data_IF_293075426554
#
_entry.id   IF_293075426554
#
_cell.length_a   1.000
_cell.length_b   1.000
_cell.length_c   1.000
_cell.angle_alpha   90.00
_cell.angle_beta   90.00
_cell.angle_gamma   90.00
#
_symmetry.space_group_name_H-M   'P 1'
#
loop_
_entity.id
_entity.type
_entity.pdbx_description
1 polymer ?
#
# COMPACT_ATOMS: atom_id res chain seq x y z
N UNK A 1 10.25 43.14 1.69
CA UNK A 1 10.25 41.91 2.76
C UNK A 1 10.49 40.58 1.96
N UNK A 2 11.96 39.83 2.32
CA UNK A 2 12.27 38.49 1.77
C UNK A 2 10.97 37.02 2.27
N UNK A 3 11.02 36.62 1.47
CA UNK A 3 10.15 35.23 1.47
C UNK A 3 11.00 34.57 3.30
N UNK A 4 9.88 34.05 4.06
CA UNK A 4 9.83 33.61 4.93
C UNK A 4 10.41 32.69 4.97
N UNK A 5 12.11 31.88 5.89
CA UNK A 5 12.72 30.92 5.80
C UNK A 5 11.98 29.89 5.76
N UNK A 6 10.63 29.90 6.35
CA UNK A 6 9.71 28.32 6.95
C UNK A 6 8.72 27.88 5.22
N UNK A 7 9.05 28.39 4.32
CA UNK A 7 8.47 28.03 2.97
C UNK A 7 9.48 26.36 2.39
N UNK A 8 10.13 25.62 2.56
CA UNK A 8 10.88 24.60 2.02
C UNK A 8 9.71 23.83 1.08
N UNK A 9 9.98 24.07 0.23
CA UNK A 9 8.77 23.43 -1.18
C UNK A 9 8.07 22.10 -0.28
N UNK A 10 6.82 21.94 0.45
CA UNK A 10 6.09 20.74 0.52
C UNK A 10 5.38 20.10 -0.45
N UNK A 11 6.08 18.66 -1.01
CA UNK A 11 5.46 17.88 -1.65
C UNK A 11 4.62 16.98 -0.82
N UNK A 12 3.53 16.32 -1.91
CA UNK A 12 2.45 15.43 -1.53
C UNK A 12 2.99 14.09 -1.63
N UNK A 13 3.48 12.92 -0.70
CA UNK A 13 2.98 11.60 -1.30
C UNK A 13 1.91 10.57 -1.69
N UNK A 14 1.28 10.50 -2.53
CA UNK A 14 -0.38 9.42 -2.51
C UNK A 14 -0.01 8.06 -2.55
N UNK A 15 -0.15 7.26 -1.52
CA UNK A 15 0.27 6.07 -1.21
C UNK A 15 -1.14 5.19 -1.85
N UNK A 16 -1.45 4.58 -3.26
CA UNK A 16 -2.36 3.95 -3.20
C UNK A 16 -2.07 2.42 -3.18
N UNK A 17 -3.39 1.49 -2.04
CA UNK A 17 -3.33 0.73 -2.02
C UNK A 17 -4.01 0.06 -3.19
N UNK A 18 -3.32 -1.38 -4.64
CA UNK A 18 -3.79 -1.95 -5.16
C UNK A 18 -5.24 -2.26 -5.08
N UNK A 19 -6.45 -2.06 -5.98
CA UNK A 19 -7.41 -2.45 -6.59
C UNK A 19 -8.08 -3.97 -5.90
N UNK A 20 -9.22 -4.48 -5.59
CA UNK A 20 -9.56 -6.00 -5.49
C UNK A 20 -8.76 -6.51 -6.40
N UNK A 21 -8.04 -7.72 -5.78
CA UNK A 21 -7.62 -8.87 -6.62
C UNK A 21 -8.48 -9.88 -6.75
N UNK A 22 -8.26 -10.83 -7.50
CA UNK A 22 -9.37 -11.97 -8.04
C UNK A 22 -9.33 -13.11 -7.42
N UNK A 23 -9.85 -12.57 -6.04
CA UNK A 23 -9.93 -13.57 -4.99
C UNK A 23 -10.52 -15.27 -5.34
N UNK A 24 -9.46 -16.20 -5.58
CA UNK A 24 -9.96 -17.54 -6.07
C UNK A 24 -9.58 -18.07 -7.29
N UNK A 25 -9.21 -16.84 -8.21
CA UNK A 25 -8.58 -17.51 -9.52
C UNK A 25 -6.98 -18.09 -9.09
N UNK A 26 -6.78 -18.84 -10.23
CA UNK A 26 -4.93 -19.39 -10.34
C UNK A 26 -4.50 -18.49 -10.44
N UNK A 27 -4.93 -17.32 -10.51
CA UNK A 27 -3.38 -15.94 -10.66
C UNK A 27 -4.43 -15.08 -10.04
N UNK A 28 -3.96 -15.05 -8.34
CA UNK A 28 -4.25 -14.02 -7.76
C UNK A 28 -3.64 -12.81 -7.60
N UNK A 29 -2.54 -12.99 -8.63
CA UNK A 29 -1.82 -11.55 -8.61
C UNK A 29 -2.52 -10.26 -10.11
N UNK A 30 -3.78 -10.91 -10.13
CA UNK A 30 -4.77 -9.95 -11.05
C UNK A 30 -5.74 -9.32 -10.41
N UNK A 31 -6.30 -7.88 -11.04
CA UNK A 31 -6.96 -7.25 -10.04
C UNK A 31 -8.53 -8.18 -10.87
N UNK A 32 -9.33 -8.09 -9.88
CA UNK A 32 -10.75 -8.19 -10.64
C UNK A 32 -11.93 -6.95 -11.16
N UNK A 33 -12.96 -7.44 -11.85
CA UNK A 33 -13.26 -6.30 -12.98
C UNK A 33 -13.42 -5.41 -12.40
N UNK A 34 -13.55 -5.24 -10.60
CA UNK A 34 -14.07 -4.29 -9.40
C UNK A 34 -12.94 -3.82 -9.17
N UNK A 35 -11.80 -4.02 -8.94
CA UNK A 35 -10.96 -3.67 -8.84
C UNK A 35 -10.01 -2.53 -9.73
N UNK A 36 -10.24 -2.81 -11.17
CA UNK A 36 -10.00 -1.84 -11.99
C UNK A 36 -11.02 -1.13 -11.67
N UNK A 37 -12.09 -1.13 -11.93
CA UNK A 37 -12.96 0.03 -11.54
C UNK A 37 -13.00 0.94 -10.64
N UNK A 38 -12.28 0.46 -9.25
CA UNK A 38 -12.17 1.14 -8.17
C UNK A 38 -10.57 2.29 -8.63
N UNK A 39 -9.85 1.27 -9.12
CA UNK A 39 -8.75 2.37 -9.74
C UNK A 39 -9.24 3.26 -10.72
N UNK A 40 -10.10 3.27 -12.14
CA UNK A 40 -10.30 4.19 -12.68
C UNK A 40 -10.99 5.48 -12.15
N UNK A 41 -11.85 4.88 -11.09
CA UNK A 41 -12.56 6.13 -10.15
C UNK A 41 -11.73 6.67 -9.31
N UNK A 42 -10.74 6.24 -9.10
CA UNK A 42 -9.62 7.53 -8.33
C UNK A 42 -9.04 8.16 -9.20
N UNK A 43 -8.85 7.15 -10.11
CA UNK A 43 -7.96 8.17 -11.38
C UNK A 43 -9.02 9.71 -11.75
N UNK A 44 -10.10 9.43 -11.94
CA UNK A 44 -11.60 10.13 -12.48
C UNK A 44 -11.17 11.45 -11.16
N UNK A 45 -11.34 10.76 -9.66
CA UNK A 45 -11.48 11.74 -8.79
C UNK A 45 -10.01 12.87 -8.92
N UNK A 46 -9.42 11.86 -8.79
CA UNK A 46 -7.46 12.85 -9.08
C UNK A 46 -7.65 13.83 -10.32
N UNK A 47 -8.19 13.47 -11.42
CA UNK A 47 -7.93 14.75 -12.64
C UNK A 47 -9.07 15.11 -12.29
N UNK A 48 -10.57 15.04 -11.61
CA UNK A 48 -11.46 16.39 -11.35
C UNK A 48 -10.79 17.16 -10.16
N UNK A 49 -10.18 16.59 -9.19
CA UNK A 49 -9.22 17.40 -8.25
C UNK A 49 -7.93 18.33 -8.72
N UNK A 50 -7.70 18.24 -9.88
CA UNK A 50 -6.47 18.56 -10.73
C UNK A 50 -4.80 18.42 -9.86
N UNK A 51 -5.13 17.28 -9.84
CA UNK A 51 -3.71 16.56 -9.37
C UNK A 51 -2.74 16.29 -10.48
N UNK A 52 -1.27 16.72 -10.10
CA UNK A 52 -0.42 16.84 -11.25
C UNK A 52 0.60 16.29 -10.44
N UNK A 53 1.02 15.11 -11.20
CA UNK A 53 2.38 14.45 -10.33
C UNK A 53 3.89 14.67 -10.93
N UNK A 54 4.42 14.73 -10.36
CA UNK A 54 6.00 14.80 -10.74
C UNK A 54 6.73 13.15 -10.92
N UNK A 55 6.32 12.72 -10.29
CA UNK A 55 7.34 11.24 -10.26
C UNK A 55 6.10 9.93 -9.63
N UNK A 56 6.27 8.75 -10.24
CA UNK A 56 4.94 8.00 -10.08
C UNK A 56 6.03 6.95 -9.89
N UNK A 57 5.92 6.08 -8.42
CA UNK A 57 6.61 4.62 -8.17
C UNK A 57 5.47 3.34 -7.51
N UNK A 58 5.94 2.36 -8.13
CA UNK A 58 5.07 1.09 -8.48
C UNK A 58 5.67 0.26 -7.47
N UNK A 59 5.31 -1.09 -6.77
CA UNK A 59 5.65 -2.16 -6.77
C UNK A 59 5.71 -3.08 -7.97
N UNK A 60 6.60 -4.07 -7.99
CA UNK A 60 6.71 -5.19 -8.96
C UNK A 60 5.46 -6.07 -9.06
N UNK A 61 4.42 -6.27 -8.69
CA UNK A 61 3.12 -6.81 -8.42
C UNK A 61 2.34 -6.64 -9.97
N UNK A 62 2.10 -7.83 -10.62
CA UNK A 62 0.83 -7.30 -11.41
C UNK A 62 -0.54 -6.82 -11.10
N UNK A 63 -0.66 -6.86 -10.12
CA UNK A 63 -2.00 -5.66 -9.09
C UNK A 63 -1.23 -4.55 -8.91
N UNK A 64 -0.68 -4.42 -9.08
CA UNK A 64 0.88 -3.00 -8.58
C UNK A 64 0.44 -2.27 -10.33
N UNK A 65 0.77 -2.61 -11.05
CA UNK A 65 1.15 -2.32 -12.99
C UNK A 65 -0.67 -2.09 -13.53
N UNK A 66 -1.40 -3.29 -13.21
CA UNK A 66 -3.26 -3.10 -13.27
C UNK A 66 -3.86 -2.14 -12.71
N UNK A 67 -3.24 -1.95 -11.48
CA UNK A 67 -4.13 -0.71 -10.50
C UNK A 67 -3.76 0.40 -11.23
N UNK A 68 -2.31 1.07 -11.66
CA UNK A 68 -2.23 2.18 -12.01
C UNK A 68 -2.07 2.38 -13.52
N UNK A 69 -2.42 1.46 -14.40
CA UNK A 69 -3.23 1.39 -15.59
C UNK A 69 -4.42 1.85 -15.89
N UNK A 70 -5.53 1.04 -15.14
CA UNK A 70 -6.57 1.71 -14.64
C UNK A 70 -6.57 3.02 -14.14
N UNK A 71 -5.99 3.43 -13.21
CA UNK A 71 -5.99 5.35 -12.45
C UNK A 71 -5.37 5.65 -13.89
N UNK A 72 -4.56 5.39 -14.31
CA UNK A 72 -4.00 6.52 -15.48
C UNK A 72 -4.94 6.38 -16.77
N UNK A 73 -5.93 5.59 -16.99
CA UNK A 73 -7.04 5.56 -17.78
C UNK A 73 -7.89 6.76 -17.83
N UNK A 74 -7.87 7.49 -16.64
CA UNK A 74 -9.22 8.56 -16.37
C UNK A 74 -7.62 9.85 -15.76
N UNK A 75 -6.63 9.66 -15.40
CA UNK A 75 -5.81 10.35 -15.32
C UNK A 75 -4.72 10.85 -16.36
N UNK A 76 -4.72 11.33 -16.94
CA UNK A 76 -3.71 11.75 -18.35
C UNK A 76 -2.43 12.15 -17.83
N UNK A 77 -1.31 12.34 -18.48
CA UNK A 77 -0.32 12.57 -17.98
C UNK A 77 0.38 12.68 -16.94
N UNK A 78 0.67 10.96 -16.46
CA UNK A 78 1.36 10.66 -15.76
C UNK A 78 2.58 10.14 -16.34
N UNK A 79 3.89 10.47 -15.50
CA UNK A 79 4.80 10.17 -15.95
C UNK A 79 5.13 8.68 -15.42
N UNK A 80 6.33 8.37 -16.72
CA UNK A 80 6.86 6.62 -16.12
C UNK A 80 6.64 6.56 -14.75
N UNK A 81 6.59 5.30 -14.67
CA UNK A 81 6.55 4.23 -13.16
C UNK A 81 8.17 3.79 -13.28
N UNK A 82 8.42 4.32 -12.11
CA UNK A 82 9.71 3.74 -11.79
C UNK A 82 9.04 1.98 -10.62
N UNK A 83 9.94 1.47 -11.27
CA UNK A 83 9.57 0.00 -10.35
C UNK A 83 10.04 0.09 -9.33
N UNK A 84 9.99 -0.38 -8.30
CA UNK A 84 10.43 -0.41 -7.01
C UNK A 84 10.11 -1.89 -6.29
N UNK A 85 10.63 -2.58 -6.20
CA UNK A 85 10.65 -3.73 -5.94
C UNK A 85 10.38 -4.48 -4.26
N UNK A 86 10.84 -3.28 -3.31
CA UNK A 86 10.58 -2.89 -1.85
C UNK A 86 9.16 -2.75 -1.46
N UNK A 87 8.27 -2.31 -2.66
CA UNK A 87 6.97 -2.03 -2.20
C UNK A 87 5.97 -3.49 -3.09
N UNK A 88 6.78 -4.53 -2.55
CA UNK A 88 5.89 -5.17 -2.92
C UNK A 88 5.39 -5.46 -1.63
N UNK A 89 4.22 -6.55 -1.52
CA UNK A 89 3.61 -7.43 0.03
C UNK A 89 4.52 -8.65 0.02
N UNK A 90 4.47 -8.77 1.20
CA UNK A 90 4.91 -10.29 1.94
C UNK A 90 4.51 -11.20 1.55
N UNK A 91 4.83 -12.30 1.63
CA UNK A 91 4.03 -13.89 1.54
C UNK A 91 3.71 -13.97 2.72
N UNK A 92 1.98 -13.63 2.49
CA UNK A 92 1.30 -14.28 3.86
C UNK A 92 0.76 -15.68 4.30
N UNK A 93 1.11 -16.38 2.92
CA UNK A 93 1.76 -18.06 3.31
C UNK A 93 2.50 -18.46 3.49
N UNK A 94 3.77 -18.03 3.69
CA UNK A 94 5.20 -18.34 3.69
C UNK A 94 4.88 -17.56 5.25
N UNK A 95 4.58 -16.77 5.80
CA UNK A 95 4.34 -16.16 7.33
C UNK A 95 3.81 -17.21 8.12
N UNK A 96 2.63 -17.71 7.28
CA UNK A 96 1.49 -18.82 8.14
C UNK A 96 2.28 -20.12 8.45
N UNK A 97 3.00 -20.56 7.25
CA UNK A 97 3.75 -21.76 7.67
C UNK A 97 4.92 -21.71 8.12
N UNK A 98 5.34 -20.47 8.57
CA UNK A 98 6.31 -19.94 9.44
C UNK A 98 5.90 -19.98 11.32
N UNK A 99 4.67 -20.51 11.05
CA UNK A 99 4.18 -20.62 12.57
C UNK A 99 3.17 -21.90 12.69
N UNK A 100 2.71 -22.54 11.81
CA UNK A 100 2.01 -23.51 11.42
C UNK A 100 2.55 -25.08 10.05
N UNK A 101 3.31 -25.63 10.76
CA UNK A 101 4.12 -26.52 9.83
C UNK A 101 2.26 -27.40 8.74
N UNK A 102 1.18 -27.81 9.65
CA UNK A 102 0.48 -28.61 9.38
C UNK A 102 -0.59 -27.96 8.27
N UNK A 103 -1.01 -28.19 7.55
CA UNK A 103 -1.74 -28.21 5.92
C UNK A 103 -2.60 -26.49 6.49
N UNK A 104 -2.58 -25.65 5.97
CA UNK A 104 -3.23 -24.62 5.94
C UNK A 104 -4.37 -24.72 5.40
N UNK A 105 -5.71 -24.56 6.15
CA UNK A 105 -6.96 -25.30 5.44
C UNK A 105 -7.58 -23.69 4.97
N UNK A 106 -8.24 -23.64 4.16
CA UNK A 106 -8.68 -22.41 3.39
C UNK A 106 -9.87 -22.13 4.06
N UNK A 107 -9.84 -20.89 4.73
CA UNK A 107 -10.96 -20.41 6.02
C UNK A 107 -12.30 -20.26 5.33
N UNK A 108 -13.09 -21.46 4.95
CA UNK A 108 -14.26 -21.09 4.93
C UNK A 108 -15.28 -21.09 5.72
N UNK A 109 -14.86 -20.99 6.86
CA UNK A 109 -15.87 -20.80 8.20
C UNK A 109 -15.47 -19.20 9.03
N UNK A 110 -16.40 -19.15 9.86
CA UNK A 110 -16.45 -17.89 10.33
C UNK A 110 -15.01 -18.19 11.46
N UNK A 111 -15.07 -19.46 11.81
CA UNK A 111 -14.13 -19.94 13.21
C UNK A 111 -12.65 -20.25 12.11
N UNK A 112 -12.86 -20.49 11.34
CA UNK A 112 -11.30 -20.83 11.24
C UNK A 112 -10.79 -19.54 9.98
N UNK A 113 -11.43 -18.73 9.85
CA UNK A 113 -11.65 -17.28 9.13
C UNK A 113 -10.74 -16.43 10.61
N UNK A 114 -11.27 -16.44 11.73
CA UNK A 114 -10.70 -16.01 13.01
C UNK A 114 -9.51 -16.57 13.46
N UNK A 115 -9.39 -18.06 13.26
CA UNK A 115 -8.14 -18.87 13.07
C UNK A 115 -6.97 -18.32 12.65
N UNK A 116 -7.57 -18.17 11.04
CA UNK A 116 -6.38 -17.86 10.10
C UNK A 116 -5.45 -16.23 10.12
N UNK A 117 -6.32 -15.42 11.00
CA UNK A 117 -5.80 -14.12 11.07
C UNK A 117 -5.35 -13.79 12.40
N UNK A 118 -5.29 -14.77 13.42
CA UNK A 118 -4.97 -14.99 14.63
C UNK A 118 -3.36 -15.44 14.07
N UNK A 119 -3.53 -16.61 13.08
CA UNK A 119 -1.87 -17.01 12.83
C UNK A 119 -1.17 -16.48 12.06
N UNK A 120 -1.86 -15.57 11.00
CA UNK A 120 -1.34 -14.44 10.43
C UNK A 120 -0.59 -13.34 11.40
N UNK A 121 -1.71 -12.87 12.10
CA UNK A 121 -1.25 -11.73 13.15
C UNK A 121 -0.02 -12.62 14.01
N UNK A 122 0.09 -13.78 14.74
CA UNK A 122 1.46 -14.61 15.79
C UNK A 122 2.63 -14.43 14.29
N UNK A 123 2.31 -14.67 13.51
CA UNK A 123 3.79 -15.39 11.89
C UNK A 123 4.05 -13.87 12.16
N UNK A 124 3.47 -12.88 11.79
CA UNK A 124 3.80 -11.35 11.18
C UNK A 124 4.56 -11.04 12.73
N UNK A 125 3.99 -10.87 14.18
CA UNK A 125 5.08 -10.27 15.37
C UNK A 125 6.30 -10.94 15.15
N UNK A 126 6.21 -12.38 15.25
CA UNK A 126 7.27 -13.59 15.48
C UNK A 126 8.35 -12.87 14.25
N UNK A 127 8.07 -12.63 12.55
CA UNK A 127 8.73 -12.17 12.00
C UNK A 127 9.61 -11.26 12.07
N UNK A 128 8.48 -9.65 12.96
CA UNK A 128 8.80 -8.43 13.30
C UNK A 128 10.21 -8.37 13.88
N UNK A 129 9.91 -9.19 14.81
CA UNK A 129 10.92 -9.98 16.35
C UNK A 129 12.25 -10.57 15.87
N UNK A 130 12.22 -11.04 14.06
CA UNK A 130 13.17 -11.72 14.59
C UNK A 130 13.19 -13.19 14.77
N UNK A 131 12.00 -13.60 15.33
CA UNK A 131 12.27 -15.34 15.83
C UNK A 131 11.85 -16.41 14.81
N UNK A 132 11.34 -15.92 13.54
CA UNK A 132 10.79 -16.86 12.50
C UNK A 132 11.58 -15.90 11.51
N UNK A 133 11.64 -16.55 10.24
CA UNK A 133 12.34 -16.39 8.74
C UNK A 133 11.37 -16.99 7.72
N UNK A 134 10.37 -16.31 7.07
CA UNK A 134 9.60 -17.31 6.40
C UNK A 134 10.17 -17.29 4.69
N UNK A 135 9.95 -18.41 4.71
CA UNK A 135 10.85 -18.93 3.36
C UNK A 135 10.72 -18.14 2.01
N UNK A 136 11.36 -17.37 1.36
CA UNK A 136 11.81 -16.83 0.32
C UNK A 136 11.08 -15.33 0.55
N UNK A 137 10.86 -15.24 1.72
CA UNK A 137 11.10 -13.78 2.12
C UNK A 137 12.31 -12.65 2.23
N UNK A 138 12.55 -11.35 2.40
CA UNK A 138 13.59 -11.11 3.50
C UNK A 138 12.83 -11.25 4.77
N UNK A 139 14.89 -10.92 5.11
CA UNK A 139 14.12 -10.50 6.94
C UNK A 139 13.26 -9.04 7.13
N UNK A 140 12.61 -9.08 8.34
CA UNK A 140 11.73 -8.10 8.56
C UNK A 140 12.63 -6.71 8.47
N UNK A 141 14.08 -6.44 8.29
CA UNK A 141 15.22 -5.45 8.30
C UNK A 141 15.13 -4.85 6.64
N UNK A 142 14.59 -6.30 5.84
CA UNK A 142 15.15 -6.21 4.88
C UNK A 142 13.64 -5.92 4.23
N UNK A 143 12.70 -6.26 4.55
CA UNK A 143 11.19 -5.49 4.05
C UNK A 143 11.04 -4.00 4.46
N UNK A 144 11.51 -3.37 5.64
CA UNK A 144 11.44 -2.46 6.08
C UNK A 144 12.28 -1.60 5.20
N UNK A 145 13.48 -2.11 5.23
CA UNK A 145 14.47 -1.19 4.16
C UNK A 145 13.89 -1.13 2.88
N UNK A 146 13.45 -1.85 2.22
CA UNK A 146 12.61 -1.88 1.17
C UNK A 146 11.69 -1.15 1.15
N UNK A 147 10.89 -0.73 1.92
CA UNK A 147 9.94 0.34 2.02
C UNK A 147 10.36 1.82 2.25
N UNK A 148 11.41 1.72 3.06
CA UNK A 148 12.36 2.88 3.61
C UNK A 148 12.27 3.74 2.85
N UNK A 149 14.10 2.78 1.46
CA UNK A 149 14.60 3.41 1.08
C UNK A 149 13.50 4.40 -0.34
N UNK A 150 12.57 3.52 -0.97
CA UNK A 150 11.44 4.57 -1.54
C UNK A 150 10.37 5.87 -0.81
N UNK A 151 10.26 5.72 -0.09
CA UNK A 151 10.46 6.77 1.15
C UNK A 151 11.18 7.99 0.64
N UNK A 152 12.64 7.56 0.87
CA UNK A 152 14.01 8.51 0.84
C UNK A 152 14.14 8.57 -0.08
N UNK A 153 14.20 8.04 -1.46
CA UNK A 153 14.23 8.40 -2.60
C UNK A 153 12.59 9.61 -3.51
N UNK A 154 11.82 9.52 -2.76
CA UNK A 154 10.79 10.38 -3.11
C UNK A 154 10.83 11.82 -2.21
N UNK A 155 11.73 11.54 -0.59
CA UNK A 155 11.97 12.89 -0.56
C UNK A 155 12.76 13.48 -0.78
N UNK A 156 13.90 12.68 -1.38
CA UNK A 156 15.53 13.13 -1.99
C UNK A 156 15.32 13.83 -3.56
N UNK A 157 14.26 13.19 -4.58
CA UNK A 157 14.21 13.29 -5.87
C UNK A 157 13.15 14.58 -6.65
N UNK A 158 12.27 14.44 -5.33
CA UNK A 158 10.93 15.30 -5.89
C UNK A 158 10.28 16.11 -4.56
N UNK A 159 9.83 17.66 -4.99
CA UNK A 159 9.49 18.40 -4.37
C UNK A 159 8.22 19.00 -4.52
N UNK A 160 7.35 18.07 -5.80
CA UNK A 160 5.71 18.19 -6.00
C UNK A 160 5.28 17.04 -5.44
N UNK A 161 4.01 16.98 -6.35
CA UNK A 161 3.37 15.44 -5.59
C UNK A 161 3.70 14.43 -6.65
N UNK A 162 3.99 12.99 -5.69
CA UNK A 162 4.28 12.02 -6.86
C UNK A 162 2.87 10.89 -5.91
N UNK A 163 3.05 10.05 -6.77
CA UNK A 163 2.14 8.76 -6.71
C UNK A 163 2.91 7.54 -6.53
N UNK A 164 2.32 6.68 -5.60
CA UNK A 164 2.84 5.70 -5.26
C UNK A 164 1.74 4.33 -5.57
N UNK A 165 1.83 3.29 -6.21
CA UNK A 165 1.34 2.41 -6.32
C UNK A 165 1.14 0.61 -5.53
N UNK A 166 0.93 0.43 -4.26
CA UNK A 166 1.48 -0.98 -3.72
C UNK A 166 0.85 -1.51 -2.92
N UNK A 167 0.85 -2.45 -1.96
CA UNK A 167 0.03 -3.07 -1.13
C UNK A 167 -0.29 -2.88 0.34
N UNK A 168 -1.39 -3.72 1.16
CA UNK A 168 -1.74 -3.01 2.24
C UNK A 168 -0.21 -2.81 3.41
N UNK A 169 0.79 -4.45 3.48
CA UNK A 169 2.02 -4.49 3.99
C UNK A 169 2.72 -3.12 3.95
N UNK A 170 3.35 -3.08 2.71
CA UNK A 170 4.12 -1.83 2.67
C UNK A 170 3.67 -0.33 2.97
N UNK A 171 2.54 0.12 2.76
CA UNK A 171 2.01 1.12 2.71
C UNK A 171 1.47 1.01 4.78
N UNK A 172 1.10 0.44 5.39
CA UNK A 172 0.98 0.34 7.14
C UNK A 172 2.69 0.28 7.62
N UNK A 173 3.39 -0.57 6.65
CA UNK A 173 5.07 -0.33 7.51
C UNK A 173 5.24 0.94 7.50
N UNK A 174 5.27 1.63 5.92
CA UNK A 174 5.77 3.16 5.99
C UNK A 174 4.70 4.07 6.93
N UNK A 175 3.57 4.23 7.20
CA UNK A 175 2.76 4.61 8.38
C UNK A 175 3.40 4.19 9.59
N UNK A 176 3.60 3.41 9.79
CA UNK A 176 4.13 3.12 11.30
C UNK A 176 5.51 3.61 11.47
N UNK A 177 6.33 3.42 10.23
CA UNK A 177 7.81 4.21 10.56
C UNK A 177 7.78 5.87 10.60
N UNK A 178 7.02 6.22 9.97
CA UNK A 178 6.56 7.61 9.72
C UNK A 178 6.11 8.73 10.76
N UNK A 179 5.15 7.19 11.65
CA UNK A 179 4.86 7.74 13.19
C UNK A 179 5.85 7.27 14.06
N UNK A 180 6.80 7.20 14.04
CA UNK A 180 8.05 6.18 14.70
C UNK A 180 7.24 5.04 15.88
N UNK A 181 5.98 4.43 15.36
CA UNK A 181 5.47 3.49 15.65
C UNK A 181 6.02 2.12 16.18
N UNK A 182 5.48 1.54 17.26
CA UNK A 182 6.12 -0.38 17.16
C UNK A 182 5.78 -1.01 15.92
N UNK A 183 6.52 -1.52 15.12
CA UNK A 183 6.49 -2.58 14.34
C UNK A 183 5.02 -2.97 13.85
N UNK A 184 4.99 -3.90 15.31
CA UNK A 184 3.50 -4.76 15.31
C UNK A 184 2.42 -3.61 15.05
N UNK A 185 2.49 -1.76 15.01
CA UNK A 185 1.58 -1.54 14.23
C UNK A 185 1.16 -1.47 13.10
N UNK A 186 2.05 -1.79 12.61
CA UNK A 186 1.47 -2.24 10.83
C UNK A 186 0.81 -2.84 10.55
N UNK A 187 0.77 -3.99 11.74
CA UNK A 187 0.38 -4.95 11.52
C UNK A 187 -1.59 -4.82 11.60
N UNK A 188 -2.08 -3.92 12.75
CA UNK A 188 -3.27 -3.50 12.53
C UNK A 188 -3.02 -2.86 11.70
N UNK A 189 -2.53 -1.58 11.36
CA UNK A 189 -3.16 -1.18 10.25
C UNK A 189 -3.33 -1.59 8.81
N UNK A 190 -2.79 -2.49 8.31
CA UNK A 190 -2.60 -3.43 7.79
C UNK A 190 -3.93 -4.66 7.46
N UNK A 191 -4.41 -5.09 8.73
CA UNK A 191 -6.18 -5.60 8.88
C UNK A 191 -7.24 -4.85 8.43
N UNK A 192 -6.77 -3.55 8.60
CA UNK A 192 -7.73 -2.81 8.19
C UNK A 192 -7.91 -1.68 6.41
N UNK A 193 -6.81 -1.83 5.90
CA UNK A 193 -6.75 -0.90 4.97
C UNK A 193 -7.67 -1.10 3.93
N UNK A 194 -8.58 -0.83 3.16
CA UNK A 194 -9.28 -1.04 1.97
C UNK A 194 -8.63 -1.29 0.97
N UNK A 195 -9.64 -1.49 -0.05
CA UNK A 195 -8.68 -1.54 -2.04
C UNK A 195 -9.04 -0.48 -2.46
N UNK A 196 -8.04 -0.05 -3.01
CA UNK A 196 -7.96 1.39 -3.82
C UNK A 196 -7.99 2.55 -2.62
N UNK A 197 -7.97 2.16 -1.07
CA UNK A 197 -7.38 3.84 -0.16
C UNK A 197 -6.59 4.10 -0.57
N UNK A 198 -6.28 5.80 -0.61
CA UNK A 198 -5.36 6.57 -0.76
C UNK A 198 -4.99 6.79 0.97
N UNK A 199 -3.68 6.77 0.99
CA UNK A 199 -2.70 7.70 1.87
C UNK A 199 -2.34 8.46 1.75
N UNK A 200 -2.07 9.36 2.36
CA UNK A 200 -1.41 10.90 2.04
C UNK A 200 -0.14 11.34 3.16
N UNK A 201 1.21 11.26 2.90
CA UNK A 201 2.22 12.28 3.32
C UNK A 201 2.49 13.59 2.91
N UNK A 202 1.96 14.66 3.68
CA UNK A 202 3.35 15.62 3.05
C UNK A 202 4.78 15.66 3.33
N UNK A 203 5.78 16.09 2.49
CA UNK A 203 7.02 15.50 2.86
C UNK A 203 7.98 16.90 2.72
N UNK A 204 8.95 16.83 3.06
CA UNK A 204 10.03 17.70 2.92
C UNK A 204 11.46 16.68 2.85
N UNK A 205 12.21 17.34 2.14
CA UNK A 205 13.93 16.77 2.31
C UNK A 205 14.37 16.33 3.24
N UNK A 206 13.55 16.34 4.59
CA UNK A 206 14.20 16.26 5.99
C UNK A 206 13.19 15.35 6.73
N UNK A 207 11.90 14.84 5.87
CA UNK A 207 10.80 13.97 6.75
C UNK A 207 9.62 13.88 5.88
N UNK A 208 8.98 12.85 6.12
CA UNK A 208 7.40 12.91 5.97
C UNK A 208 6.57 13.11 6.83
N UNK A 209 5.10 13.33 6.82
CA UNK A 209 4.23 13.89 7.77
C UNK A 209 2.98 12.92 7.36
N UNK A 210 2.48 12.08 8.04
CA UNK A 210 1.08 11.77 7.88
C UNK A 210 -0.26 12.56 7.78
N UNK A 211 -0.79 12.92 6.81
CA UNK A 211 -1.80 13.63 6.55
C UNK A 211 -3.19 12.80 6.88
N UNK A 212 -3.18 11.90 6.03
CA UNK A 212 -4.52 11.09 6.02
C UNK A 212 -3.98 9.24 6.01
N UNK A 213 -4.61 8.38 6.40
CA UNK A 213 -5.10 6.97 6.35
C UNK A 213 -5.97 6.66 5.45
N UNK A 214 -5.94 5.31 4.82
CA UNK A 214 -7.23 4.48 4.37
C UNK A 214 -8.41 5.05 3.89
N UNK A 215 -8.19 6.17 3.30
CA UNK A 215 -9.48 7.08 2.57
C UNK A 215 -9.44 6.63 1.89
N UNK A 216 -11.21 6.65 0.83
CA UNK A 216 -11.96 5.99 0.10
C UNK A 216 -12.74 7.63 -0.93
N UNK A 217 -11.75 8.83 -0.99
CA UNK A 217 -12.83 10.02 -1.48
C UNK A 217 -13.30 9.92 -2.44
N UNK A 218 -12.78 8.94 -3.64
CA UNK A 218 -13.86 8.54 -4.71
C UNK A 218 -14.93 7.40 -4.33
N UNK A 219 -15.07 7.03 -3.86
CA UNK A 219 -15.89 6.15 -3.14
C UNK A 219 -17.16 6.36 -2.25
N UNK A 220 -16.99 7.63 -1.68
CA UNK A 220 -18.14 8.37 -0.57
C UNK A 220 -19.21 8.73 -1.56
N UNK A 221 -19.65 8.36 -2.49
CA UNK A 221 -20.77 8.83 -2.74
C UNK A 221 -21.65 7.55 -3.48
N UNK A 222 -23.18 7.45 -3.65
CA UNK A 222 -23.65 6.96 -4.32
C UNK A 222 -23.15 6.92 -5.92
N UNK A 223 -23.18 5.79 -6.58
CA UNK A 223 -24.02 4.55 -6.73
C UNK A 223 -22.09 3.76 -6.22
N UNK A 224 -21.06 4.30 -5.81
CA UNK A 224 -20.03 3.89 -5.36
C UNK A 224 -19.58 3.42 -4.29
N UNK A 225 -20.23 3.76 -3.39
CA UNK A 225 -20.20 3.14 -1.80
C UNK A 225 -20.26 1.50 -1.72
N UNK A 226 -21.13 0.66 -2.80
CA UNK A 226 -21.41 -0.37 -2.60
C UNK A 226 -19.98 -1.40 -3.23
N UNK A 227 -18.87 -0.62 -3.31
CA UNK A 227 -17.42 -0.64 -4.19
C UNK A 227 -16.40 -0.93 -3.05
N UNK A 228 -16.71 -0.89 -1.85
CA UNK A 228 -15.68 -0.86 -0.74
C UNK A 228 -15.45 -2.19 -0.74
N UNK A 229 -13.75 -2.63 -0.53
CA UNK A 229 -13.84 -3.81 -0.26
C UNK A 229 -12.14 -4.10 0.47
N UNK A 230 -12.33 -5.12 1.30
CA UNK A 230 -11.50 -5.47 2.09
C UNK A 230 -10.79 -6.73 1.10
N UNK A 231 -9.36 -7.01 1.50
CA UNK A 231 -8.36 -7.93 1.15
C UNK A 231 -9.07 -9.64 2.15
#
# INVERSE_FOLDING_TARGET
MGPSPHNAAMGTLYLVRHGQASFGSEDYDRLSDLGRRQCAQLGAWMQAKGLRFEGVLRGSLRRHQESLDALASQLPGLPDALEWPGLNEYDSEAVLRSVQADELLRPDTPEAYRQHFRLLREGLTRWMAGEVQPAGMPSWQGFLQGVTSALDHVRSRHQGDVLLVSSGGPIATAVAHVLEAPPTTAIELNLRIRNSALTEFAFTPKRHMLVTYNTLPHLDEAPYTDWVTYA
#
